data_IF_683476565361
#
_entry.id   IF_683476565361
#
_cell.length_a   1.000
_cell.length_b   1.000
_cell.length_c   1.000
_cell.angle_alpha   90.00
_cell.angle_beta   90.00
_cell.angle_gamma   90.00
#
_symmetry.space_group_name_H-M   'P 1'
#
loop_
_entity.id
_entity.type
_entity.pdbx_description
1 polymer ?
#
# COMPACT_ATOMS: atom_id res chain seq x y z
N UNK A 1 19.74 9.29 -4.72
CA UNK A 1 19.55 9.77 -6.17
C UNK A 1 18.02 10.88 -6.53
N UNK A 2 17.04 11.18 -5.55
CA UNK A 2 15.97 12.42 -5.66
C UNK A 2 16.76 13.28 -5.65
N UNK A 3 16.99 13.45 -4.52
CA UNK A 3 17.33 14.88 -3.89
C UNK A 3 18.92 15.06 -5.02
N UNK A 4 20.02 14.37 -5.20
CA UNK A 4 21.42 14.61 -5.86
C UNK A 4 20.94 14.76 -7.55
N UNK A 5 20.11 14.19 -7.87
CA UNK A 5 20.30 14.00 -9.39
C UNK A 5 18.48 14.81 -9.70
N UNK A 6 17.51 14.26 -9.55
CA UNK A 6 15.95 14.98 -10.00
C UNK A 6 16.38 16.53 -9.46
N UNK A 7 16.31 16.18 -8.32
CA UNK A 7 15.82 17.93 -7.71
C UNK A 7 17.44 18.37 -7.88
N UNK A 8 18.59 18.08 -8.26
CA UNK A 8 19.11 19.04 -8.08
C UNK A 8 19.14 19.09 -10.00
N UNK A 9 18.84 19.15 -10.69
CA UNK A 9 18.42 18.99 -12.03
C UNK A 9 17.63 20.12 -12.36
N UNK A 10 16.36 19.75 -11.55
CA UNK A 10 15.18 20.58 -11.78
C UNK A 10 15.62 22.14 -10.90
N UNK A 11 16.41 21.98 -9.84
CA UNK A 11 16.63 23.52 -8.78
C UNK A 11 17.26 24.23 -9.62
N UNK A 12 18.92 23.59 -10.28
CA UNK A 12 19.45 24.21 -11.44
C UNK A 12 19.04 24.93 -12.94
N UNK A 13 17.82 24.13 -13.41
CA UNK A 13 17.12 24.92 -14.48
C UNK A 13 16.17 26.41 -13.94
N UNK A 14 15.34 25.77 -12.73
CA UNK A 14 14.28 27.36 -12.53
C UNK A 14 15.18 28.00 -11.69
N UNK A 15 16.28 27.97 -11.31
CA UNK A 15 16.97 28.94 -10.86
C UNK A 15 17.55 30.15 -11.77
N UNK A 16 18.58 28.81 -12.63
CA UNK A 16 18.73 29.99 -13.95
C UNK A 16 18.21 30.52 -14.58
N UNK A 17 17.08 30.37 -14.77
CA UNK A 17 16.20 30.61 -15.84
C UNK A 17 15.26 31.90 -14.99
N UNK A 18 15.13 31.85 -13.39
CA UNK A 18 14.69 32.68 -12.87
C UNK A 18 15.49 34.16 -12.65
N UNK A 19 16.83 33.58 -12.54
CA UNK A 19 18.18 34.42 -12.50
C UNK A 19 18.47 35.11 -14.05
N UNK A 20 18.61 34.46 -15.03
CA UNK A 20 18.85 34.94 -16.18
C UNK A 20 17.80 35.89 -17.19
N UNK A 21 16.18 35.37 -17.14
CA UNK A 21 15.49 35.19 -17.70
C UNK A 21 13.87 36.12 -17.15
N UNK A 22 14.16 35.60 -16.11
CA UNK A 22 12.84 36.42 -15.28
C UNK A 22 11.82 35.45 -14.84
N UNK A 23 12.19 34.11 -14.71
CA UNK A 23 11.44 32.74 -15.33
C UNK A 23 10.52 32.56 -16.22
N UNK A 24 10.92 33.62 -17.47
CA UNK A 24 10.58 33.61 -18.47
C UNK A 24 10.97 32.49 -19.63
N UNK A 25 10.19 31.55 -20.36
CA UNK A 25 10.76 30.52 -21.24
C UNK A 25 11.69 31.42 -22.07
N UNK A 26 13.05 30.91 -22.64
CA UNK A 26 13.77 31.71 -23.48
C UNK A 26 13.42 31.61 -24.52
N UNK A 27 13.35 32.21 -25.87
CA UNK A 27 13.41 32.12 -27.13
C UNK A 27 14.23 30.92 -27.62
N UNK A 28 14.25 29.90 -28.23
CA UNK A 28 15.26 28.83 -28.55
C UNK A 28 16.12 29.78 -30.01
N UNK A 29 17.20 29.92 -30.01
CA UNK A 29 18.30 30.13 -30.97
C UNK A 29 18.65 29.15 -31.37
N UNK A 30 19.91 29.30 -31.94
CA UNK A 30 20.52 28.06 -33.04
C UNK A 30 20.95 27.21 -31.30
N UNK A 31 20.42 25.95 -32.78
CA UNK A 31 20.72 24.58 -32.03
C UNK A 31 21.66 23.79 -32.71
N UNK A 32 22.66 23.39 -31.80
CA UNK A 32 24.06 22.99 -31.98
C UNK A 32 24.09 21.58 -32.07
N UNK A 33 25.17 20.43 -32.93
CA UNK A 33 25.25 19.21 -32.71
C UNK A 33 24.65 18.30 -31.46
N UNK A 34 25.59 19.38 -30.24
CA UNK A 34 25.32 18.52 -29.48
C UNK A 34 23.86 19.15 -28.53
N UNK A 35 23.33 19.93 -29.18
CA UNK A 35 21.62 19.75 -28.39
C UNK A 35 20.91 18.94 -29.23
N UNK A 36 20.75 18.94 -30.70
CA UNK A 36 19.99 17.87 -31.41
C UNK A 36 20.19 16.79 -30.38
N UNK A 37 21.73 15.85 -30.25
CA UNK A 37 21.91 14.76 -29.57
C UNK A 37 21.17 14.89 -28.50
N UNK A 38 20.79 15.74 -27.24
CA UNK A 38 20.32 15.67 -26.10
C UNK A 38 18.94 15.53 -26.29
N UNK A 39 18.15 16.10 -27.53
CA UNK A 39 16.87 16.22 -28.21
C UNK A 39 16.28 14.72 -28.89
N UNK A 40 16.84 14.31 -29.50
CA UNK A 40 17.23 12.71 -29.76
C UNK A 40 17.04 12.05 -29.08
N UNK A 41 17.55 12.29 -27.61
CA UNK A 41 17.68 11.04 -26.76
C UNK A 41 16.98 11.36 -26.00
N UNK A 42 16.20 12.72 -25.79
CA UNK A 42 14.77 12.80 -24.85
C UNK A 42 13.47 12.27 -25.72
N UNK A 43 13.64 12.74 -27.12
CA UNK A 43 12.65 11.42 -27.77
C UNK A 43 11.95 10.15 -27.75
N UNK A 44 13.24 9.40 -27.10
CA UNK A 44 13.56 7.91 -26.84
C UNK A 44 13.00 7.39 -25.94
N UNK A 45 12.91 8.50 -24.75
CA UNK A 45 12.42 8.04 -23.16
C UNK A 45 11.24 7.16 -23.42
N UNK A 46 9.96 7.91 -24.00
CA UNK A 46 8.55 7.46 -23.78
C UNK A 46 8.79 5.81 -24.09
N UNK A 47 9.23 5.79 -25.13
CA UNK A 47 9.14 4.50 -25.90
C UNK A 47 9.25 3.67 -25.04
N UNK A 48 11.12 3.82 -24.59
CA UNK A 48 11.45 2.52 -23.53
C UNK A 48 10.69 2.54 -21.62
N UNK A 49 10.26 3.60 -21.36
CA UNK A 49 9.52 3.69 -20.24
C UNK A 49 8.32 3.32 -20.52
N UNK A 50 7.34 3.12 -21.65
CA UNK A 50 5.94 2.70 -21.82
C UNK A 50 6.71 1.16 -21.92
N UNK A 51 7.57 0.92 -22.80
CA UNK A 51 8.27 -0.68 -22.91
C UNK A 51 8.08 -1.60 -21.70
N UNK A 52 8.70 -1.02 -20.92
CA UNK A 52 9.32 -1.27 -19.22
C UNK A 52 7.86 -1.71 -18.66
N UNK A 53 7.12 -0.14 -18.59
CA UNK A 53 6.15 -0.52 -17.75
C UNK A 53 4.81 -1.54 -18.63
N UNK A 54 4.53 -1.94 -19.94
CA UNK A 54 3.63 -2.64 -20.43
C UNK A 54 4.33 -4.23 -20.11
N UNK A 55 5.73 -4.44 -19.98
CA UNK A 55 6.24 -5.66 -19.33
C UNK A 55 6.75 -5.86 -17.93
N UNK A 56 6.08 -5.27 -16.94
CA UNK A 56 5.98 -5.18 -15.71
C UNK A 56 7.38 -4.76 -15.09
N UNK A 57 8.42 -4.47 -15.70
CA UNK A 57 9.31 -4.52 -15.39
C UNK A 57 9.73 -2.45 -14.69
N UNK A 58 9.09 -2.49 -13.49
CA UNK A 58 9.00 -1.03 -12.95
C UNK A 58 10.34 -0.55 -12.65
N UNK A 59 10.89 -1.34 -11.91
CA UNK A 59 12.38 -0.61 -11.57
C UNK A 59 13.28 -0.67 -13.04
N UNK A 60 13.71 -1.20 -13.75
CA UNK A 60 14.24 -0.57 -15.07
C UNK A 60 13.01 0.96 -15.58
N UNK A 61 11.23 0.95 -15.51
CA UNK A 61 11.01 2.31 -16.51
C UNK A 61 11.32 3.08 -15.00
N UNK A 62 11.91 3.09 -13.54
CA UNK A 62 12.08 4.17 -12.99
C UNK A 62 13.31 4.57 -13.04
N UNK A 63 14.00 3.75 -13.31
CA UNK A 63 15.41 3.75 -13.92
C UNK A 63 16.40 4.82 -15.23
N UNK A 64 14.96 4.10 -16.25
CA UNK A 64 14.60 5.23 -17.16
C UNK A 64 14.11 6.76 -17.07
N UNK A 65 13.44 7.07 -16.68
CA UNK A 65 12.88 8.43 -15.92
C UNK A 65 14.25 9.18 -14.88
N UNK A 66 14.76 8.20 -14.39
CA UNK A 66 16.02 8.85 -13.88
C UNK A 66 16.56 9.06 -14.52
N UNK A 67 17.70 8.61 -15.60
CA UNK A 67 18.25 8.83 -16.79
C UNK A 67 17.99 10.05 -17.67
N UNK A 68 16.48 10.36 -17.72
CA UNK A 68 16.23 11.87 -18.10
C UNK A 68 16.23 13.01 -17.57
N UNK A 69 16.81 12.66 -16.39
CA UNK A 69 17.19 13.96 -15.08
C UNK A 69 18.66 13.49 -15.33
N UNK A 70 19.67 12.74 -15.62
CA UNK A 70 20.55 12.37 -15.64
C UNK A 70 21.06 13.59 -17.05
N UNK A 71 20.49 12.67 -18.00
CA UNK A 71 20.78 13.31 -19.38
C UNK A 71 20.61 15.14 -18.91
N UNK A 72 19.91 15.61 -18.67
CA UNK A 72 19.58 17.13 -18.53
C UNK A 72 20.89 17.59 -17.42
N UNK A 73 21.42 16.97 -16.27
CA UNK A 73 22.21 17.39 -15.27
C UNK A 73 23.40 17.25 -16.22
N UNK A 74 23.86 16.19 -17.54
CA UNK A 74 24.84 16.42 -18.41
C UNK A 74 25.24 17.60 -18.66
N UNK A 75 24.18 17.89 -19.89
CA UNK A 75 24.00 18.86 -20.13
C UNK A 75 23.90 19.79 -20.06
N UNK A 76 23.15 20.37 -18.80
CA UNK A 76 24.08 21.21 -18.09
C UNK A 76 25.56 21.63 -17.55
N UNK A 77 25.98 20.25 -17.76
CA UNK A 77 27.55 20.16 -17.02
C UNK A 77 28.59 20.37 -17.90
N UNK A 78 28.23 19.94 -19.20
CA UNK A 78 28.85 19.71 -20.56
C UNK A 78 28.93 21.62 -20.95
N UNK A 79 27.63 21.69 -21.06
CA UNK A 79 27.27 23.36 -21.69
C UNK A 79 27.33 24.87 -20.89
N UNK A 80 27.47 24.49 -19.41
CA UNK A 80 27.74 25.34 -18.25
C UNK A 80 27.31 26.80 -18.98
N UNK A 81 26.15 26.86 -18.26
CA UNK A 81 25.57 28.31 -18.83
C UNK A 81 25.78 29.44 -17.80
N UNK A 82 25.95 29.07 -16.80
CA UNK A 82 26.50 30.58 -15.92
C UNK A 82 27.89 30.50 -16.34
N UNK A 83 29.17 30.02 -17.03
CA UNK A 83 30.29 30.69 -17.69
C UNK A 83 29.28 31.29 -19.27
N UNK A 84 28.74 30.56 -20.08
CA UNK A 84 28.75 31.14 -21.03
C UNK A 84 27.59 32.27 -21.11
N UNK A 85 27.00 32.76 -19.85
CA UNK A 85 26.22 33.71 -19.95
C UNK A 85 26.76 35.07 -19.79
N UNK A 86 27.79 35.11 -19.69
CA UNK A 86 29.47 36.55 -19.64
C UNK A 86 29.67 36.34 -21.23
N UNK A 87 29.67 36.02 -21.86
CA UNK A 87 29.98 35.70 -23.42
C UNK A 87 29.01 35.71 -24.74
N UNK A 88 27.92 35.06 -24.55
CA UNK A 88 26.84 34.70 -25.03
C UNK A 88 25.55 33.95 -24.77
N UNK A 89 24.75 35.10 -24.21
CA UNK A 89 23.38 35.31 -23.88
C UNK A 89 22.40 34.38 -25.01
N UNK A 90 22.58 34.35 -26.20
CA UNK A 90 21.80 33.86 -27.03
C UNK A 90 22.13 31.92 -27.14
N UNK A 91 23.02 31.62 -26.74
CA UNK A 91 23.50 30.40 -26.52
C UNK A 91 22.69 29.88 -24.73
N UNK A 92 23.16 30.60 -23.82
CA UNK A 92 22.36 30.01 -22.55
C UNK A 92 20.52 30.54 -23.06
N UNK A 93 20.43 30.89 -23.83
CA UNK A 93 18.56 30.38 -23.85
C UNK A 93 18.53 29.62 -24.79
N UNK A 94 19.14 29.10 -25.67
CA UNK A 94 19.20 27.62 -25.96
C UNK A 94 19.05 26.69 -24.92
N UNK A 95 20.37 26.98 -24.00
CA UNK A 95 20.19 26.09 -23.37
C UNK A 95 19.14 25.45 -22.44
N UNK A 96 18.97 26.89 -21.76
CA UNK A 96 18.01 26.68 -20.74
C UNK A 96 16.59 26.19 -21.13
N UNK A 97 16.19 26.75 -22.61
CA UNK A 97 14.76 26.47 -23.35
C UNK A 97 15.03 24.65 -23.27
N UNK A 98 15.99 24.27 -23.56
CA UNK A 98 16.07 22.80 -24.07
C UNK A 98 16.14 22.39 -22.63
N UNK A 99 16.70 22.72 -21.75
CA UNK A 99 17.18 22.10 -19.74
C UNK A 99 15.26 22.36 -19.28
N UNK A 100 14.45 23.59 -20.16
CA UNK A 100 12.69 23.13 -19.56
C UNK A 100 11.82 22.51 -19.91
N UNK A 101 12.61 21.86 -20.95
CA UNK A 101 11.62 21.03 -22.22
C UNK A 101 11.85 19.57 -21.33
N UNK A 102 13.45 19.23 -21.58
CA UNK A 102 13.45 18.31 -20.18
C UNK A 102 12.62 18.11 -19.08
N UNK A 103 12.87 19.51 -18.44
CA UNK A 103 12.17 19.35 -17.46
C UNK A 103 10.30 19.13 -17.22
N UNK A 104 9.79 19.67 -18.02
CA UNK A 104 8.76 19.48 -18.78
C UNK A 104 8.60 17.81 -18.88
N UNK A 105 9.55 17.71 -19.37
CA UNK A 105 9.08 15.76 -20.12
C UNK A 105 9.26 14.89 -18.70
N UNK A 106 10.05 15.33 -17.66
CA UNK A 106 10.32 14.50 -16.44
C UNK A 106 9.22 14.62 -15.92
N UNK A 107 8.31 15.26 -15.35
CA UNK A 107 7.15 16.07 -15.10
C UNK A 107 5.73 14.72 -15.85
N UNK A 108 5.56 15.05 -17.15
CA UNK A 108 4.64 13.80 -17.42
C UNK A 108 5.22 12.27 -17.40
N UNK A 109 6.99 12.07 -17.50
CA UNK A 109 7.05 10.20 -17.21
C UNK A 109 7.21 9.93 -15.94
N UNK A 110 7.22 10.73 -15.05
CA UNK A 110 7.27 10.72 -13.64
C UNK A 110 5.89 10.48 -12.74
N UNK A 111 4.97 11.28 -13.22
CA UNK A 111 3.57 10.77 -12.76
C UNK A 111 2.90 8.99 -12.79
N UNK A 112 3.34 7.97 -13.03
CA UNK A 112 3.05 6.87 -13.19
C UNK A 112 4.12 6.34 -11.52
N UNK A 113 4.70 6.81 -11.26
CA UNK A 113 5.96 6.75 -10.03
C UNK A 113 5.58 7.57 -9.10
N UNK A 114 5.70 9.04 -9.09
CA UNK A 114 5.63 9.87 -8.25
C UNK A 114 4.55 10.62 -8.22
N UNK A 115 3.22 10.97 -8.15
CA UNK A 115 1.98 11.37 -8.76
C UNK A 115 2.42 12.91 -8.17
N UNK A 116 3.14 13.05 -6.46
CA UNK A 116 2.88 14.34 -5.66
C UNK A 116 4.15 14.82 -6.39
N UNK A 117 5.14 14.39 -6.92
CA UNK A 117 6.35 15.12 -7.10
C UNK A 117 6.08 15.43 -8.66
N UNK A 118 4.98 14.77 -9.84
CA UNK A 118 5.11 15.13 -10.87
C UNK A 118 4.01 16.82 -10.57
N UNK A 119 3.13 16.58 -9.94
CA UNK A 119 2.55 17.68 -9.32
C UNK A 119 2.94 18.89 -8.62
N UNK A 120 3.84 18.73 -8.24
CA UNK A 120 4.97 19.87 -7.79
C UNK A 120 5.40 20.28 -8.50
N UNK A 121 6.42 19.59 -9.63
CA UNK A 121 6.63 20.18 -10.87
C UNK A 121 5.93 20.94 -11.71
N UNK A 122 4.60 20.52 -11.99
CA UNK A 122 3.56 20.96 -12.56
C UNK A 122 3.55 22.27 -12.27
N UNK A 123 3.01 22.63 -10.88
CA UNK A 123 2.68 24.19 -10.28
C UNK A 123 4.16 24.71 -10.04
N UNK A 124 5.23 24.36 -10.62
CA UNK A 124 6.55 24.98 -10.26
C UNK A 124 6.73 25.53 -11.66
N UNK A 125 6.44 24.68 -12.90
CA UNK A 125 6.67 25.03 -14.44
C UNK A 125 5.27 25.44 -14.74
N UNK A 126 4.45 25.88 -14.14
CA UNK A 126 3.12 26.55 -14.23
C UNK A 126 2.50 25.93 -15.21
N UNK A 127 2.57 24.66 -15.57
CA UNK A 127 2.03 24.21 -16.91
C UNK A 127 1.23 22.97 -16.77
N UNK A 128 0.33 22.53 -17.44
CA UNK A 128 -0.23 20.99 -16.86
C UNK A 128 -1.52 20.94 -18.20
N UNK A 129 -1.78 19.54 -18.22
CA UNK A 129 -3.42 18.83 -19.06
C UNK A 129 -2.41 18.12 -20.07
N UNK A 130 -1.21 17.41 -20.01
CA UNK A 130 -0.94 16.94 -20.74
C UNK A 130 -1.20 15.38 -20.79
N UNK A 131 -0.77 14.65 -21.87
CA UNK A 131 -0.98 13.23 -21.87
C UNK A 131 0.23 12.58 -22.08
N UNK A 132 0.36 11.52 -21.46
CA UNK A 132 1.56 10.57 -22.20
C UNK A 132 2.43 10.96 -23.46
N UNK A 133 1.29 10.88 -24.27
CA UNK A 133 1.65 11.15 -25.74
C UNK A 133 2.67 12.51 -26.06
N UNK A 134 2.26 13.54 -25.13
CA UNK A 134 2.75 14.48 -25.71
C UNK A 134 5.16 14.72 -24.89
N UNK A 135 5.05 13.22 -24.29
CA UNK A 135 6.31 13.44 -23.77
C UNK A 135 7.40 13.15 -24.81
N UNK A 136 8.65 13.39 -24.89
CA UNK A 136 9.43 13.46 -25.74
C UNK A 136 9.24 14.49 -26.70
N UNK A 137 8.40 15.66 -26.91
CA UNK A 137 8.25 16.95 -27.55
C UNK A 137 9.31 17.68 -26.50
N UNK A 138 9.57 18.53 -27.93
CA UNK A 138 10.38 19.96 -27.44
C UNK A 138 9.50 21.13 -27.13
N UNK A 139 7.89 21.17 -27.64
CA UNK A 139 6.85 22.09 -27.83
C UNK A 139 6.23 21.47 -26.92
N UNK A 140 6.15 21.73 -25.07
CA UNK A 140 5.68 21.50 -23.94
C UNK A 140 5.77 23.02 -23.81
N UNK A 141 6.76 23.89 -23.19
CA UNK A 141 6.67 25.17 -22.94
C UNK A 141 7.02 26.31 -23.99
N UNK A 142 6.01 27.02 -24.48
CA UNK A 142 6.26 28.16 -25.09
C UNK A 142 7.19 29.23 -24.96
N UNK A 143 7.58 30.16 -26.23
CA UNK A 143 8.58 30.92 -25.49
C UNK A 143 7.88 32.25 -24.34
N UNK A 144 8.32 32.71 -23.57
CA UNK A 144 7.79 33.95 -23.08
C UNK A 144 7.11 33.35 -21.64
N UNK A 145 6.31 31.94 -22.03
CA UNK A 145 5.80 31.62 -20.56
C UNK A 145 6.72 31.76 -19.12
N UNK A 146 5.91 31.51 -18.40
CA UNK A 146 6.11 32.48 -16.97
C UNK A 146 6.20 31.30 -16.18
N UNK A 147 7.10 30.76 -15.58
CA UNK A 147 7.09 29.81 -14.36
C UNK A 147 6.72 30.68 -13.13
N UNK A 148 6.26 29.90 -12.11
CA UNK A 148 6.29 30.12 -10.65
C UNK A 148 7.53 30.13 -10.23
N UNK A 149 7.62 30.31 -8.50
CA UNK A 149 8.97 30.83 -7.73
C UNK A 149 9.31 29.18 -7.37
N UNK A 150 10.77 29.28 -7.88
CA UNK A 150 11.40 27.71 -7.13
C UNK A 150 10.91 27.41 -5.88
N UNK A 151 10.74 26.09 -6.07
CA UNK A 151 10.99 25.18 -4.52
C UNK A 151 11.44 24.12 -4.25
N UNK A 152 11.99 23.77 -3.93
CA UNK A 152 13.11 22.29 -3.39
C UNK A 152 11.78 21.27 -3.66
N UNK A 153 11.99 20.89 -4.23
CA UNK A 153 11.30 19.45 -5.09
C UNK A 153 11.19 18.32 -3.57
N UNK A 154 12.28 17.81 -3.37
CA UNK A 154 12.40 16.99 -2.10
C UNK A 154 13.60 17.62 -0.97
N UNK A 155 13.12 17.66 0.20
CA UNK A 155 14.03 17.21 1.45
C UNK A 155 14.94 16.31 1.72
N UNK A 156 15.90 16.35 2.02
CA UNK A 156 17.17 15.08 2.29
C UNK A 156 16.34 14.93 3.62
N UNK A 157 16.65 13.56 3.69
CA UNK A 157 15.86 12.58 4.82
C UNK A 157 17.33 12.15 5.98
N UNK A 158 17.13 13.13 6.94
CA UNK A 158 18.38 13.11 7.93
C UNK A 158 18.19 11.59 8.80
N UNK A 159 18.84 11.37 9.21
CA UNK A 159 19.19 9.77 9.93
C UNK A 159 18.27 10.26 11.33
N UNK A 160 18.14 11.38 12.09
CA UNK A 160 17.25 11.22 13.07
C UNK A 160 15.87 10.75 12.63
N UNK A 161 15.32 11.79 11.55
CA UNK A 161 13.98 11.20 10.77
C UNK A 161 13.63 9.43 11.08
N UNK A 162 14.83 9.04 10.38
CA UNK A 162 14.77 7.61 9.66
C UNK A 162 14.60 6.76 11.48
N UNK A 163 15.41 7.26 12.33
CA UNK A 163 15.40 6.50 13.43
C UNK A 163 14.19 6.56 14.26
N UNK A 164 13.75 8.09 14.48
CA UNK A 164 12.46 8.31 15.06
C UNK A 164 11.86 7.26 14.38
N UNK A 165 11.47 7.09 12.98
CA UNK A 165 10.65 6.06 12.40
C UNK A 165 10.81 4.64 12.85
N UNK A 166 11.81 3.95 13.03
CA UNK A 166 12.54 2.82 13.51
C UNK A 166 11.68 2.75 14.65
N UNK A 167 12.28 3.56 15.58
CA UNK A 167 11.49 3.61 16.86
C UNK A 167 10.17 3.04 16.89
N UNK A 168 9.53 4.11 16.61
CA UNK A 168 7.86 3.85 15.99
C UNK A 168 7.23 2.61 15.69
N UNK A 169 8.07 1.92 14.39
CA UNK A 169 7.84 0.73 14.09
C UNK A 169 7.82 -0.50 15.34
N UNK A 170 9.23 -0.18 15.72
CA UNK A 170 9.62 -1.00 17.04
C UNK A 170 8.44 -0.99 18.25
N UNK A 171 8.25 0.49 18.38
CA UNK A 171 7.27 0.44 19.79
C UNK A 171 5.30 -0.32 19.44
N UNK A 172 5.48 0.27 17.79
CA UNK A 172 4.27 -0.84 17.32
C UNK A 172 4.23 -2.46 17.60
N UNK A 173 5.17 -2.43 17.00
CA UNK A 173 5.62 -4.43 16.99
C UNK A 173 5.22 -4.43 18.65
N UNK A 174 5.96 -3.91 19.71
CA UNK A 174 5.93 -4.21 21.75
C UNK A 174 4.05 -4.06 21.38
N UNK A 175 3.63 -3.25 21.04
CA UNK A 175 2.76 -3.38 21.53
C UNK A 175 1.49 -4.62 20.52
N UNK A 176 2.12 -5.48 19.30
CA UNK A 176 1.94 -6.39 19.04
C UNK A 176 2.29 -7.73 19.22
N UNK A 177 3.13 -7.33 20.07
CA UNK A 177 3.82 -8.76 21.24
C UNK A 177 3.35 -8.52 22.26
N UNK A 178 2.41 -8.15 22.79
CA UNK A 178 1.91 -8.59 23.91
C UNK A 178 1.09 -9.87 24.01
N UNK A 179 1.74 -11.24 24.47
CA UNK A 179 1.25 -12.17 25.00
C UNK A 179 0.43 -11.93 25.93
N UNK A 180 -1.01 -12.50 25.05
CA UNK A 180 -2.39 -12.35 26.13
C UNK A 180 -1.70 -13.32 27.42
N UNK A 181 -1.96 -12.79 28.56
CA UNK A 181 -1.56 -13.34 29.59
C UNK A 181 -2.70 -14.21 29.83
N UNK A 182 -2.80 -16.00 29.89
CA UNK A 182 -3.03 -16.59 29.69
C UNK A 182 -3.50 -16.81 31.04
N UNK A 183 -5.12 -16.92 31.26
CA UNK A 183 -5.99 -17.13 32.10
C UNK A 183 -5.41 -17.96 33.23
N UNK A 184 -4.61 -17.70 34.24
CA UNK A 184 -4.08 -18.87 35.28
C UNK A 184 -5.35 -20.37 35.84
N UNK A 185 -4.62 -21.26 35.64
CA UNK A 185 -5.27 -22.49 35.55
C UNK A 185 -6.26 -22.98 36.80
N UNK A 186 -7.61 -23.11 36.58
CA UNK A 186 -8.30 -22.99 37.58
C UNK A 186 -7.97 -24.30 38.65
N UNK A 187 -8.26 -23.92 40.42
CA UNK A 187 -7.87 -24.95 40.53
C UNK A 187 -8.24 -26.40 40.55
N UNK A 188 -7.25 -27.64 40.67
CA UNK A 188 -7.43 -28.66 40.62
C UNK A 188 -9.35 -29.51 40.77
N UNK A 189 -9.80 -30.12 39.96
CA UNK A 189 -10.72 -30.73 40.44
C UNK A 189 -10.67 -32.57 40.24
N UNK A 190 -11.68 -33.07 40.77
CA UNK A 190 -11.72 -34.67 41.07
C UNK A 190 -11.90 -35.42 40.26
N UNK A 191 -11.21 -36.32 39.44
CA UNK A 191 -11.75 -36.95 38.30
C UNK A 191 -13.09 -37.23 37.79
N UNK A 192 -13.89 -37.69 38.98
CA UNK A 192 -15.38 -38.00 39.41
C UNK A 192 -16.28 -36.42 38.45
N UNK A 193 -15.73 -35.59 38.83
CA UNK A 193 -16.26 -34.58 38.57
C UNK A 193 -16.51 -34.44 36.82
N UNK A 194 -15.03 -34.17 36.17
CA UNK A 194 -14.75 -34.68 35.00
C UNK A 194 -15.21 -35.64 34.08
N UNK A 195 -15.50 -37.03 34.80
CA UNK A 195 -16.30 -38.41 34.49
C UNK A 195 -17.86 -37.72 34.19
N UNK A 196 -18.60 -37.02 35.32
CA UNK A 196 -19.57 -36.82 35.23
C UNK A 196 -20.21 -35.68 34.10
N UNK A 197 -19.24 -35.49 33.25
CA UNK A 197 -19.82 -34.72 31.87
C UNK A 197 -20.06 -35.44 30.64
N UNK A 198 -20.77 -35.69 30.56
CA UNK A 198 -21.25 -35.79 28.83
C UNK A 198 -20.67 -35.30 27.41
N UNK A 199 -19.47 -35.86 26.79
CA UNK A 199 -19.12 -34.58 25.57
C UNK A 199 -18.86 -35.70 25.12
N UNK A 200 -19.78 -35.46 23.72
CA UNK A 200 -19.97 -35.69 22.68
C UNK A 200 -19.60 -35.22 21.04
N UNK A 201 -19.19 -36.09 19.89
CA UNK A 201 -19.09 -35.33 18.67
C UNK A 201 -20.36 -35.56 18.27
N UNK A 202 -20.23 -34.04 17.58
CA UNK A 202 -21.79 -33.97 17.26
C UNK A 202 -22.10 -33.22 15.53
N UNK A 203 -22.34 -33.35 14.43
CA UNK A 203 -22.08 -32.19 13.16
C UNK A 203 -23.56 -30.94 13.43
N UNK A 204 -23.03 -30.50 12.72
CA UNK A 204 -23.71 -29.07 12.42
C UNK A 204 -24.84 -29.37 11.13
N UNK A 205 -25.65 -29.07 11.58
CA UNK A 205 -27.10 -29.73 10.23
C UNK A 205 -28.00 -28.81 9.56
N UNK A 206 -27.56 -27.47 10.83
CA UNK A 206 -28.48 -26.02 10.04
C UNK A 206 -27.99 -24.89 11.05
N UNK A 207 -27.69 -23.67 10.55
CA UNK A 207 -27.41 -23.14 11.13
C UNK A 207 -27.93 -20.89 10.74
N UNK A 208 -28.26 -20.64 11.50
CA UNK A 208 -29.43 -19.59 11.70
C UNK A 208 -28.91 -18.34 12.22
N UNK A 209 -28.82 -16.90 12.13
CA UNK A 209 -28.81 -16.09 12.86
C UNK A 209 -29.69 -15.75 13.75
N UNK A 210 -29.54 -15.52 15.08
CA UNK A 210 -30.89 -15.35 16.08
C UNK A 210 -31.15 -13.90 15.97
N UNK A 211 -32.00 -13.40 15.62
CA UNK A 211 -33.13 -12.10 15.75
C UNK A 211 -32.99 -11.22 17.03
N UNK A 212 -32.54 -9.91 16.75
CA UNK A 212 -31.80 -9.11 17.53
C UNK A 212 -31.10 -9.24 18.70
N UNK A 213 -29.89 -9.82 17.94
CA UNK A 213 -28.54 -9.96 18.29
C UNK A 213 -27.65 -10.24 16.79
N UNK A 214 -26.07 -9.14 17.15
CA UNK A 214 -25.00 -9.46 16.09
C UNK A 214 -24.12 -10.69 16.54
N UNK A 215 -24.37 -11.11 18.04
CA UNK A 215 -23.51 -11.91 17.85
C UNK A 215 -23.62 -13.72 18.79
N UNK A 216 -24.95 -14.07 17.89
CA UNK A 216 -25.63 -15.36 18.60
C UNK A 216 -25.93 -15.71 17.10
N UNK A 217 -25.63 -16.89 17.37
CA UNK A 217 -25.80 -18.19 16.22
C UNK A 217 -26.46 -19.55 16.56
N UNK A 218 -28.09 -19.65 16.35
CA UNK A 218 -29.22 -20.60 16.60
C UNK A 218 -28.52 -22.07 15.61
N UNK A 219 -27.94 -22.85 16.18
CA UNK A 219 -27.30 -24.00 15.58
C UNK A 219 -28.20 -25.20 15.93
N UNK A 220 -28.64 -25.97 14.93
CA UNK A 220 -28.79 -27.70 14.96
C UNK A 220 -28.20 -28.53 15.14
N UNK A 221 -27.62 -29.59 15.86
CA UNK A 221 -26.63 -30.22 15.97
C UNK A 221 -27.39 -31.77 15.92
N UNK A 222 -27.01 -32.66 15.09
CA UNK A 222 -26.92 -34.07 15.06
C UNK A 222 -25.78 -34.60 15.87
N UNK A 223 -26.70 -35.26 17.21
CA UNK A 223 -25.54 -36.08 17.97
C UNK A 223 -25.63 -37.32 18.12
N UNK A 224 -26.33 -37.97 16.95
CA UNK A 224 -26.31 -39.46 16.87
C UNK A 224 -27.49 -40.00 17.64
N UNK A 225 -27.95 -39.29 18.42
CA UNK A 225 -28.64 -39.76 19.38
C UNK A 225 -30.37 -39.09 19.30
N UNK A 226 -30.17 -37.57 18.90
CA UNK A 226 -31.30 -36.82 18.83
C UNK A 226 -30.38 -35.59 18.15
N UNK A 227 -31.23 -34.70 17.37
CA UNK A 227 -31.03 -33.73 17.15
C UNK A 227 -31.69 -32.67 18.57
N UNK A 228 -30.25 -31.48 18.56
CA UNK A 228 -30.74 -30.70 19.72
C UNK A 228 -30.17 -29.26 19.02
N UNK A 229 -30.91 -28.26 19.70
CA UNK A 229 -30.57 -26.35 19.26
C UNK A 229 -29.90 -26.19 20.55
N UNK A 230 -28.51 -25.68 20.05
CA UNK A 230 -27.81 -24.83 20.91
C UNK A 230 -27.42 -23.22 20.32
N UNK A 231 -27.43 -22.41 21.01
CA UNK A 231 -27.05 -20.85 20.91
C UNK A 231 -25.73 -20.53 21.17
N UNK A 232 -24.79 -20.37 19.64
CA UNK A 232 -23.78 -20.13 20.15
C UNK A 232 -22.99 -18.84 19.78
N UNK A 233 -22.27 -17.97 20.44
CA UNK A 233 -22.10 -16.45 20.62
C UNK A 233 -20.91 -16.25 19.62
N UNK A 234 -20.23 -17.24 18.21
CA UNK A 234 -19.72 -17.44 17.08
C UNK A 234 -20.23 -16.64 15.93
N UNK A 235 -21.55 -15.78 15.94
CA UNK A 235 -21.67 -15.12 14.83
C UNK A 235 -20.68 -13.99 14.49
N UNK A 236 -20.03 -13.45 15.35
CA UNK A 236 -18.80 -12.65 15.04
C UNK A 236 -17.35 -12.99 13.81
N UNK A 237 -17.47 -14.46 13.84
CA UNK A 237 -16.15 -15.11 13.56
C UNK A 237 -16.95 -16.13 12.62
N UNK A 238 -17.91 -16.50 12.57
CA UNK A 238 -18.30 -17.38 11.49
C UNK A 238 -19.77 -17.12 10.96
N UNK A 239 -19.86 -17.31 9.24
CA UNK A 239 -20.86 -16.97 8.69
C UNK A 239 -21.95 -18.06 8.64
N UNK A 240 -22.72 -18.76 8.86
CA UNK A 240 -23.94 -19.71 8.95
C UNK A 240 -23.63 -20.93 8.16
N UNK A 241 -23.28 -20.47 6.99
CA UNK A 241 -23.12 -21.08 5.59
C UNK A 241 -21.94 -21.80 5.47
N UNK A 242 -21.10 -21.47 6.41
CA UNK A 242 -19.49 -22.39 6.37
C UNK A 242 -19.37 -23.30 7.34
N UNK A 243 -20.63 -22.98 8.51
CA UNK A 243 -19.83 -24.33 9.81
C UNK A 243 -21.08 -25.37 9.27
N UNK A 244 -22.04 -25.31 8.46
CA UNK A 244 -22.63 -26.48 7.94
C UNK A 244 -21.69 -27.95 7.63
N UNK A 245 -22.33 -28.65 8.27
CA UNK A 245 -21.27 -30.62 7.74
C UNK A 245 -19.97 -30.01 8.66
N UNK A 246 -19.49 -29.27 9.95
CA UNK A 246 -18.79 -29.37 10.67
C UNK A 246 -18.76 -30.32 11.79
N UNK A 247 -17.67 -30.91 11.87
CA UNK A 247 -18.13 -31.96 13.33
C UNK A 247 -17.16 -30.72 14.57
N UNK A 248 -17.63 -31.29 15.62
CA UNK A 248 -18.02 -30.22 16.62
C UNK A 248 -17.86 -31.47 18.32
N UNK A 249 -17.16 -31.08 19.25
CA UNK A 249 -17.62 -31.30 20.66
C UNK A 249 -18.38 -30.69 21.55
N UNK A 250 -19.53 -31.62 22.05
CA UNK A 250 -20.69 -31.12 22.41
C UNK A 250 -20.85 -31.57 23.85
N UNK A 251 -21.24 -30.44 24.94
CA UNK A 251 -21.87 -30.92 26.30
C UNK A 251 -23.11 -31.48 26.19
N UNK A 252 -23.59 -32.61 26.27
CA UNK A 252 -24.75 -32.99 26.07
C UNK A 252 -25.51 -33.32 27.45
N UNK A 253 -25.16 -32.90 28.60
CA UNK A 253 -25.49 -33.44 29.74
C UNK A 253 -25.47 -32.26 30.96
N UNK A 254 -25.45 -30.63 30.41
CA UNK A 254 -25.72 -29.79 30.39
C UNK A 254 -27.24 -29.32 30.77
N UNK A 255 -27.50 -28.57 32.30
CA UNK A 255 -29.16 -28.36 32.15
C UNK A 255 -29.75 -27.16 31.32
N UNK A 256 -30.85 -27.57 30.15
CA UNK A 256 -31.11 -26.31 29.08
C UNK A 256 -31.21 -25.40 29.57
N UNK A 257 -30.79 -23.96 28.93
CA UNK A 257 -31.07 -22.52 29.22
C UNK A 257 -31.33 -22.05 28.34
N UNK A 258 -32.28 -21.19 28.64
CA UNK A 258 -33.04 -20.25 27.75
C UNK A 258 -32.17 -19.23 27.49
N UNK A 259 -32.10 -18.30 25.88
CA UNK A 259 -31.17 -17.41 26.05
C UNK A 259 -31.66 -16.52 24.39
N UNK A 260 -32.28 -15.50 24.72
CA UNK A 260 -32.65 -14.59 24.19
C UNK A 260 -34.06 -15.51 23.51
N UNK A 261 -34.99 -16.27 24.34
CA UNK A 261 -36.26 -16.94 23.50
C UNK A 261 -35.68 -18.08 23.48
N UNK A 262 -34.47 -18.83 23.06
CA UNK A 262 -34.56 -20.36 22.44
C UNK A 262 -33.83 -20.73 23.46
N UNK A 263 -34.14 -22.07 23.19
CA UNK A 263 -33.82 -23.35 24.54
C UNK A 263 -32.76 -23.71 24.38
N UNK A 264 -31.32 -23.37 24.39
CA UNK A 264 -30.28 -24.11 24.19
C UNK A 264 -30.15 -25.18 25.12
N UNK A 265 -30.14 -26.43 24.50
CA UNK A 265 -29.65 -27.70 25.22
C UNK A 265 -28.37 -28.50 24.48
N UNK A 266 -27.03 -27.51 25.19
CA UNK A 266 -26.01 -27.96 25.44
C UNK A 266 -25.17 -27.08 24.94
N UNK A 267 -23.85 -27.15 25.09
CA UNK A 267 -22.80 -26.21 25.18
C UNK A 267 -21.56 -27.13 24.47
N UNK A 268 -21.35 -26.03 22.79
CA UNK A 268 -20.09 -26.45 21.90
C UNK A 268 -18.83 -26.01 22.99
N UNK A 269 -18.20 -27.08 22.88
CA UNK A 269 -16.46 -26.34 23.00
C UNK A 269 -15.64 -25.56 21.80
N UNK A 270 -15.03 -24.18 22.79
CA UNK A 270 -14.28 -23.55 21.12
C UNK A 270 -13.10 -23.33 21.85
N UNK A 271 -12.08 -23.08 21.41
CA UNK A 271 -10.86 -22.65 21.30
C UNK A 271 -10.66 -21.02 21.62
N UNK A 272 -10.22 -20.75 22.16
CA UNK A 272 -9.77 -18.57 22.22
C UNK A 272 -8.76 -18.25 22.16
N UNK A 273 -8.26 -17.69 21.32
CA UNK A 273 -6.80 -16.98 20.90
C UNK A 273 -6.13 -16.04 21.61
N UNK A 274 -5.10 -15.68 21.72
CA UNK A 274 -4.85 -14.24 22.36
C UNK A 274 -5.57 -12.70 21.54
N UNK A 275 -6.10 -12.89 20.31
CA UNK A 275 -6.71 -12.02 19.91
C UNK A 275 -8.26 -12.25 20.39
N UNK A 276 -8.94 -13.04 21.30
CA UNK A 276 -10.54 -13.03 21.17
C UNK A 276 -10.84 -13.78 20.02
N UNK A 277 -10.78 -14.69 19.10
CA UNK A 277 -10.91 -15.47 17.99
C UNK A 277 -11.25 -16.85 18.43
N UNK A 278 -12.27 -17.16 18.03
CA UNK A 278 -12.81 -18.37 18.15
C UNK A 278 -12.31 -19.35 17.03
N UNK A 279 -12.24 -20.61 17.84
CA UNK A 279 -11.89 -21.88 16.91
C UNK A 279 -12.41 -23.38 17.47
N UNK A 280 -13.12 -24.01 16.44
CA UNK A 280 -14.05 -25.05 17.17
C UNK A 280 -12.93 -26.43 17.69
N UNK A 281 -13.48 -26.64 18.93
CA UNK A 281 -12.51 -27.94 19.10
C UNK A 281 -13.26 -29.05 18.31
N UNK A 282 -12.80 -30.33 17.72
CA UNK A 282 -13.12 -31.17 16.72
C UNK A 282 -12.23 -31.87 17.01
N UNK A 283 -12.60 -33.35 16.83
CA UNK A 283 -11.70 -34.37 16.48
C UNK A 283 -11.19 -33.93 15.31
N UNK A 284 -9.49 -34.98 14.98
CA UNK A 284 -8.63 -34.23 13.99
C UNK A 284 -9.43 -35.40 12.76
N UNK A 285 -9.44 -36.55 12.94
CA UNK A 285 -10.22 -37.87 12.27
C UNK A 285 -11.98 -37.68 12.42
N UNK A 286 -12.71 -37.85 11.08
CA UNK A 286 -14.18 -37.49 11.04
C UNK A 286 -14.20 -39.12 12.30
N UNK A 287 -15.77 -39.01 12.95
CA UNK A 287 -16.14 -39.75 14.02
C UNK A 287 -17.31 -39.85 13.79
N UNK A 288 -18.26 -40.94 14.07
CA UNK A 288 -19.63 -41.19 13.82
C UNK A 288 -20.25 -40.38 14.81
N UNK A 289 -21.15 -39.63 14.22
CA UNK A 289 -22.25 -38.42 15.72
C UNK A 289 -22.69 -39.72 16.79
N UNK A 290 -22.61 -38.98 18.09
CA UNK A 290 -22.41 -39.68 19.12
C UNK A 290 -21.75 -40.41 19.94
N UNK A 291 -20.08 -40.32 18.98
CA UNK A 291 -19.17 -40.89 19.65
C UNK A 291 -18.45 -40.16 21.09
N UNK A 292 -18.03 -40.78 21.89
CA UNK A 292 -17.94 -40.04 23.38
C UNK A 292 -16.67 -39.54 23.19
N UNK A 293 -16.41 -38.44 23.75
CA UNK A 293 -15.25 -37.88 23.76
C UNK A 293 -14.58 -37.99 25.65
N UNK A 294 -13.79 -38.37 25.93
CA UNK A 294 -13.05 -38.82 27.07
C UNK A 294 -11.50 -39.04 27.27
#
# INVERSE_FOLDING_TARGET
ELVAILGNFINRVTVLTHKYFGGKVPMLMEIKPEDQQVIDDLAAFPAKISASIENYRFREALSEVMNVARLGNKYLAETEPWKVIKTDEDRVRTILNISLQIAANIEILIEPFLPFTADKLMKMLNYGGHLWEDAGSMNLLHRGHQLNEPVLLFEKIEDDAVQAQIDKLNQSKADNVVPAAVEPAKDNIQFEQFSAIDIRVATIIAAEKVEKTKKLLKLTLDTGIDQRTVVSGIAEFYAPENIIGQQVSLVVNLAPREIKGIVSQGMILMSEDANGKLAFVAPIDSHSNGSIIR
#
